data_IF_639381697259
#
_entry.id   IF_639381697259
#
_cell.length_a   1.000
_cell.length_b   1.000
_cell.length_c   1.000
_cell.angle_alpha   90.00
_cell.angle_beta   90.00
_cell.angle_gamma   90.00
#
_symmetry.space_group_name_H-M   'P 1'
#
loop_
_entity.id
_entity.type
_entity.pdbx_description
1 polymer ?
#
# COMPACT_ATOMS: atom_id res chain seq x y z
N UNK A 1 -10.71 -11.81 -19.93
CA UNK A 1 -10.00 -10.80 -18.56
C UNK A 1 -9.94 -11.46 -17.91
N UNK A 2 -9.27 -12.49 -17.64
CA UNK A 2 -8.07 -13.21 -17.74
C UNK A 2 -7.75 -13.31 -15.91
N UNK A 3 -7.74 -14.29 -15.91
CA UNK A 3 -7.38 -14.25 -13.98
C UNK A 3 -6.28 -13.94 -13.40
N UNK A 4 -6.64 -12.87 -12.67
CA UNK A 4 -5.33 -12.56 -11.77
C UNK A 4 -4.86 -14.17 -11.13
N UNK A 5 -3.52 -14.87 -11.59
CA UNK A 5 -2.84 -15.81 -10.86
C UNK A 5 -2.42 -15.23 -9.52
N UNK A 6 -2.31 -15.69 -8.36
CA UNK A 6 -1.31 -15.59 -7.73
C UNK A 6 0.02 -15.34 -7.53
N UNK A 7 0.66 -14.49 -8.04
CA UNK A 7 1.94 -14.01 -8.32
C UNK A 7 2.41 -13.15 -7.10
N UNK A 8 2.94 -13.94 -6.04
CA UNK A 8 4.17 -13.37 -5.01
C UNK A 8 4.77 -12.93 -4.96
N UNK A 9 5.13 -11.99 -5.89
CA UNK A 9 6.62 -10.90 -5.91
C UNK A 9 6.20 -9.77 -5.49
N UNK A 10 7.42 -9.17 -4.79
CA UNK A 10 7.76 -7.87 -4.43
C UNK A 10 7.19 -6.30 -5.15
N UNK A 11 7.08 -6.55 -6.42
CA UNK A 11 6.66 -5.90 -7.19
C UNK A 11 5.36 -5.57 -7.75
N UNK A 12 4.39 -7.14 -7.44
CA UNK A 12 2.98 -6.78 -7.31
C UNK A 12 2.23 -6.51 -6.38
N UNK A 13 3.27 -7.19 -4.88
CA UNK A 13 2.55 -6.38 -3.89
C UNK A 13 2.47 -4.92 -3.72
N UNK A 14 3.72 -4.14 -4.86
CA UNK A 14 3.86 -2.47 -4.14
C UNK A 14 2.49 -2.08 -5.78
N UNK A 15 2.79 -2.88 -6.77
CA UNK A 15 1.17 -2.37 -8.11
C UNK A 15 0.24 -2.30 -7.65
N UNK A 16 -0.29 -3.15 -6.83
CA UNK A 16 -1.99 -3.88 -5.57
C UNK A 16 -1.83 -2.38 -4.78
N UNK A 17 -0.72 -2.43 -4.28
CA UNK A 17 -0.94 -1.60 -2.99
C UNK A 17 -0.73 0.27 -3.45
N UNK A 18 -0.32 0.07 -4.38
CA UNK A 18 -0.23 1.76 -5.11
C UNK A 18 -1.20 2.16 -5.70
N UNK A 19 -2.15 1.02 -6.54
CA UNK A 19 -3.41 0.96 -6.78
C UNK A 19 -4.16 1.18 -5.71
N UNK A 20 -4.47 0.89 -5.27
CA UNK A 20 -5.19 0.66 -3.69
C UNK A 20 -5.22 1.92 -3.29
N UNK A 21 -3.89 2.72 -3.02
CA UNK A 21 -3.29 4.23 -2.22
C UNK A 21 -4.11 4.85 -3.36
N UNK A 22 -3.71 5.19 -4.59
CA UNK A 22 -4.16 5.56 -5.86
C UNK A 22 -5.74 5.92 -5.82
N UNK A 23 -6.70 5.31 -5.66
CA UNK A 23 -8.18 4.47 -4.80
C UNK A 23 -8.40 5.48 -4.32
N UNK A 24 -7.75 5.06 -2.62
CA UNK A 24 -8.06 5.90 -1.51
C UNK A 24 -7.71 7.38 -1.42
N UNK A 25 -6.30 7.78 -2.02
CA UNK A 25 -6.23 9.03 -2.14
C UNK A 25 -6.75 10.25 -3.17
N UNK A 26 -7.30 9.39 -3.71
CA UNK A 26 -8.13 9.99 -5.26
C UNK A 26 -6.88 10.49 -6.33
N UNK A 27 -5.72 10.17 -5.62
CA UNK A 27 -4.51 10.70 -6.19
C UNK A 27 -4.78 10.27 -7.98
N UNK A 28 -4.47 11.25 -8.84
CA UNK A 28 -4.67 11.22 -10.29
C UNK A 28 -3.23 9.91 -10.82
N UNK A 29 -3.02 9.74 -12.01
CA UNK A 29 -2.30 8.86 -12.45
C UNK A 29 -0.67 9.08 -12.15
N UNK A 30 -0.44 9.86 -10.71
CA UNK A 30 1.15 10.27 -10.33
C UNK A 30 1.35 8.79 -9.80
N UNK A 31 3.10 9.11 -10.30
CA UNK A 31 4.07 8.31 -9.66
C UNK A 31 4.33 8.37 -8.16
N UNK A 32 4.09 6.76 -7.96
CA UNK A 32 3.98 6.67 -6.70
C UNK A 32 5.42 6.62 -5.89
N UNK A 33 6.15 6.84 -5.89
CA UNK A 33 8.09 6.54 -5.65
C UNK A 33 7.89 5.83 -4.21
N UNK A 34 8.23 4.43 -4.77
CA UNK A 34 8.76 3.40 -3.96
C UNK A 34 9.90 4.03 -3.06
N UNK A 35 10.61 4.60 -2.60
CA UNK A 35 11.70 5.03 -1.49
C UNK A 35 11.26 6.38 -1.22
N UNK A 36 9.65 6.80 -1.60
CA UNK A 36 8.88 7.82 -0.50
C UNK A 36 8.84 7.07 0.93
N UNK A 37 8.38 8.24 1.81
CA UNK A 37 7.50 7.56 2.79
C UNK A 37 6.65 8.08 2.37
N UNK A 38 5.30 6.81 3.15
CA UNK A 38 4.23 6.79 2.67
C UNK A 38 3.00 7.71 3.45
N UNK A 39 3.70 8.52 4.54
CA UNK A 39 3.21 10.15 4.96
C UNK A 39 3.23 11.13 4.04
N UNK A 40 4.40 10.85 3.11
CA UNK A 40 4.40 11.93 1.39
C UNK A 40 3.26 11.53 0.66
N UNK A 41 2.47 10.58 0.26
CA UNK A 41 1.75 10.37 0.02
C UNK A 41 0.48 10.65 0.55
N UNK A 42 0.43 11.48 1.20
CA UNK A 42 -1.03 11.86 2.02
C UNK A 42 -1.70 10.56 2.80
N UNK A 43 -1.17 9.92 3.33
CA UNK A 43 -1.28 8.60 4.41
C UNK A 43 -1.92 9.41 5.22
N UNK A 44 -3.24 9.18 5.95
CA UNK A 44 -3.43 9.96 7.24
C UNK A 44 -4.00 8.68 8.22
N UNK A 45 -3.94 8.73 9.60
CA UNK A 45 -4.65 7.93 10.46
C UNK A 45 -5.63 7.48 10.03
N UNK A 46 -6.61 7.50 8.86
CA UNK A 46 -7.58 7.18 8.63
C UNK A 46 -7.16 6.09 7.58
N UNK A 47 -6.99 6.99 6.52
CA UNK A 47 -6.35 5.93 5.45
C UNK A 47 -5.02 4.88 5.61
N UNK A 48 -4.37 5.16 6.72
CA UNK A 48 -3.70 3.86 7.75
C UNK A 48 -4.61 2.73 8.47
N UNK A 49 -5.67 3.23 9.23
CA UNK A 49 -6.54 1.97 9.32
C UNK A 49 -7.16 1.41 8.20
N UNK A 50 -7.95 2.06 7.17
CA UNK A 50 -8.28 1.79 6.00
C UNK A 50 -7.08 0.50 4.90
N UNK A 51 -5.89 0.81 5.07
CA UNK A 51 -4.75 0.31 4.27
C UNK A 51 -4.86 -1.23 5.42
N UNK A 52 -4.59 -1.01 6.35
CA UNK A 52 -4.32 -2.29 7.22
C UNK A 52 -5.22 -3.19 7.47
N UNK A 53 -6.66 -2.67 7.26
CA UNK A 53 -7.57 -3.99 6.89
C UNK A 53 -7.85 -4.76 5.56
N UNK A 54 -7.30 -3.67 4.39
CA UNK A 54 -7.20 -4.39 3.14
C UNK A 54 -5.91 -5.17 3.33
N UNK A 55 -4.94 -5.04 3.92
CA UNK A 55 -4.22 -5.70 4.02
C UNK A 55 -4.23 -7.31 4.89
N UNK A 56 -5.19 -7.09 5.65
CA UNK A 56 -5.69 -7.83 6.39
C UNK A 56 -6.45 -8.95 5.97
N UNK A 57 -7.73 -8.38 4.68
CA UNK A 57 -8.71 -8.69 4.26
C UNK A 57 -7.75 -9.67 2.88
N UNK A 58 -6.60 -8.91 2.15
CA UNK A 58 -6.57 -9.67 0.70
C UNK A 58 -5.41 -10.27 0.96
N UNK A 59 -4.50 -9.89 1.86
CA UNK A 59 -3.00 -10.81 1.98
C UNK A 59 -2.99 -11.36 3.42
N UNK A 60 -3.64 -11.27 4.41
CA UNK A 60 -3.97 -12.05 5.62
C UNK A 60 -3.01 -11.66 6.30
N UNK A 61 -2.42 -10.30 6.52
CA UNK A 61 -1.07 -9.59 6.69
C UNK A 61 -1.57 -8.29 8.02
N UNK A 62 -1.39 -8.60 9.01
CA UNK A 62 -1.44 -7.76 10.18
C UNK A 62 -0.66 -6.48 10.22
N UNK A 63 -1.11 -5.52 9.05
CA UNK A 63 0.67 -4.28 9.31
C UNK A 63 0.13 -3.37 10.46
N UNK A 64 1.05 -3.19 11.40
CA UNK A 64 1.20 -2.20 12.35
C UNK A 64 0.36 -0.64 11.37
N UNK A 65 -0.04 -0.12 12.23
CA UNK A 65 -0.62 1.23 11.84
C UNK A 65 0.57 1.88 11.94
N UNK A 66 1.22 1.95 13.27
CA UNK A 66 2.27 2.86 13.48
C UNK A 66 3.57 3.02 12.28
N UNK A 67 3.70 1.36 11.82
CA UNK A 67 4.71 1.15 10.53
C UNK A 67 4.11 2.15 8.84
N UNK A 68 2.51 2.36 9.08
CA UNK A 68 2.01 3.00 8.02
C UNK A 68 2.45 4.44 8.26
N UNK A 69 2.05 5.26 9.29
CA UNK A 69 2.27 6.07 9.67
C UNK A 69 3.78 6.35 10.18
N UNK A 70 5.03 5.76 9.98
CA UNK A 70 6.37 5.74 9.84
C UNK A 70 6.54 6.40 8.81
N UNK A 71 7.97 6.99 8.79
CA UNK A 71 8.67 7.24 7.69
C UNK A 71 9.20 6.20 6.78
N UNK A 72 8.95 4.99 6.80
CA UNK A 72 9.24 3.65 6.16
C UNK A 72 8.59 4.04 4.46
N UNK A 73 9.69 3.65 3.95
CA UNK A 73 9.20 3.64 2.25
C UNK A 73 8.59 2.56 2.30
N UNK A 74 8.10 2.60 1.24
CA UNK A 74 6.78 1.32 0.93
C UNK A 74 7.43 0.17 0.57
N UNK A 75 8.71 0.27 0.07
CA UNK A 75 9.52 -0.69 -0.16
C UNK A 75 9.92 -1.63 1.58
N UNK A 76 9.61 -1.31 2.48
CA UNK A 76 9.57 -1.93 3.72
C UNK A 76 8.96 -2.27 4.12
N UNK A 77 7.45 -2.33 3.90
CA UNK A 77 6.73 -2.94 3.83
C UNK A 77 6.06 -4.23 3.36
N UNK A 78 6.61 -4.06 2.18
CA UNK A 78 6.66 -6.14 1.06
C UNK A 78 7.96 -6.55 1.89
N UNK A 79 8.84 -6.17 2.17
CA UNK A 79 9.74 -6.73 2.95
C UNK A 79 9.26 -7.51 4.35
#
# INVERSE_FOLDING_TARGET
>A
MEQVSNVTTLEEAFEVLTAKLRAMLQLSDQVIDRNAPLIKLGIDSLVAVQVRSWFLKELKVDMPVLKLLGRAPLANICK
#
